data_IF_943034639150
#
_entry.id   IF_943034639150
#
_cell.length_a   1.000
_cell.length_b   1.000
_cell.length_c   1.000
_cell.angle_alpha   90.00
_cell.angle_beta   90.00
_cell.angle_gamma   90.00
#
_symmetry.space_group_name_H-M   'P 1'
#
loop_
_entity.id
_entity.type
_entity.pdbx_description
1 polymer ?
#
# COMPACT_ATOMS: atom_id res chain seq x y z
N UNK A 1 14.05 -20.73 19.84
CA UNK A 1 15.41 -20.97 20.92
C UNK A 1 14.97 -22.52 21.64
N UNK A 2 15.28 -23.37 21.46
CA UNK A 2 14.18 -24.36 22.23
C UNK A 2 13.32 -25.14 21.38
N UNK A 3 13.68 -25.23 20.38
CA UNK A 3 12.39 -25.95 19.32
C UNK A 3 12.91 -27.38 19.34
N UNK A 4 11.46 -28.48 19.22
CA UNK A 4 11.87 -29.71 19.66
C UNK A 4 12.70 -30.33 19.15
N UNK A 5 12.40 -30.49 17.37
CA UNK A 5 13.76 -31.24 16.60
C UNK A 5 15.16 -30.54 17.18
N UNK A 6 15.43 -29.61 17.78
CA UNK A 6 16.74 -29.66 18.55
C UNK A 6 17.02 -30.05 19.48
N UNK A 7 15.78 -29.73 20.31
CA UNK A 7 15.63 -31.04 21.94
C UNK A 7 16.17 -32.51 21.70
N UNK A 8 15.26 -32.97 20.38
CA UNK A 8 15.62 -34.32 20.20
C UNK A 8 16.82 -34.48 19.67
N UNK A 9 17.49 -33.73 19.41
CA UNK A 9 19.41 -33.48 19.06
C UNK A 9 20.10 -33.59 20.28
N UNK A 10 19.76 -33.38 21.53
CA UNK A 10 20.10 -33.46 22.58
C UNK A 10 20.76 -32.08 23.64
N UNK A 11 19.76 -30.90 22.87
CA UNK A 11 20.00 -29.57 23.67
C UNK A 11 18.74 -29.44 25.00
N UNK A 12 19.24 -29.70 25.93
CA UNK A 12 18.86 -29.70 27.30
C UNK A 12 18.39 -28.17 27.65
N UNK A 13 17.46 -28.44 28.88
CA UNK A 13 16.99 -27.02 29.18
C UNK A 13 17.85 -26.02 29.44
N UNK A 14 19.33 -26.43 30.16
CA UNK A 14 20.17 -25.36 30.32
C UNK A 14 20.93 -24.67 29.09
N UNK A 15 21.04 -25.95 28.35
CA UNK A 15 21.55 -25.65 27.00
C UNK A 15 20.98 -24.35 26.66
N UNK A 16 19.19 -24.79 26.32
CA UNK A 16 18.94 -23.71 25.35
C UNK A 16 18.40 -22.44 26.05
N UNK A 17 18.60 -22.81 27.73
CA UNK A 17 18.52 -21.25 28.70
C UNK A 17 19.50 -19.99 28.28
N UNK A 18 20.64 -20.95 28.12
CA UNK A 18 22.45 -20.02 27.99
C UNK A 18 22.20 -20.22 26.57
N UNK A 19 21.97 -20.31 25.24
CA UNK A 19 21.29 -19.42 24.06
C UNK A 19 20.48 -18.71 24.13
N UNK A 20 19.13 -18.66 24.95
CA UNK A 20 18.29 -17.65 24.85
C UNK A 20 19.18 -16.23 25.36
N UNK A 21 19.78 -16.55 26.76
CA UNK A 21 19.99 -15.27 27.59
C UNK A 21 21.48 -14.68 26.71
N UNK A 22 22.26 -15.33 25.93
CA UNK A 22 23.37 -15.10 25.26
C UNK A 22 22.50 -14.63 24.12
N UNK A 23 21.88 -14.85 23.18
CA UNK A 23 21.32 -13.92 22.16
C UNK A 23 20.53 -12.67 22.57
N UNK A 24 19.73 -12.44 23.81
CA UNK A 24 19.44 -11.21 24.23
C UNK A 24 20.65 -10.22 24.73
N UNK A 25 21.86 -10.69 25.17
CA UNK A 25 23.13 -9.71 25.49
C UNK A 25 23.25 -9.29 24.16
N UNK A 26 23.39 -10.31 23.05
CA UNK A 26 23.61 -9.43 21.81
C UNK A 26 22.98 -8.33 21.22
N UNK A 27 21.20 -8.40 21.79
CA UNK A 27 20.32 -7.45 21.53
C UNK A 27 19.68 -8.13 20.88
N UNK A 28 19.29 -9.31 20.24
CA UNK A 28 18.62 -9.64 19.91
C UNK A 28 17.04 -10.06 20.82
N UNK A 29 15.86 -10.31 20.10
CA UNK A 29 15.00 -10.52 20.77
C UNK A 29 14.81 -11.99 20.27
N UNK A 30 14.52 -12.84 21.63
CA UNK A 30 14.11 -14.36 21.49
C UNK A 30 13.01 -14.91 21.57
N UNK A 31 12.34 -15.67 20.93
CA UNK A 31 11.37 -16.93 20.98
C UNK A 31 11.70 -17.64 21.57
N UNK A 32 11.11 -17.96 22.96
CA UNK A 32 11.53 -19.57 23.96
C UNK A 32 10.60 -20.39 23.45
N UNK A 33 11.04 -21.22 22.55
CA UNK A 33 9.86 -22.69 22.38
C UNK A 33 9.80 -23.81 24.00
N UNK A 34 8.91 -23.89 24.45
CA UNK A 34 8.26 -24.56 25.14
C UNK A 34 7.40 -25.61 24.54
N UNK A 35 7.14 -26.79 25.53
CA UNK A 35 5.82 -28.09 25.15
C UNK A 35 6.36 -29.64 25.12
N UNK A 36 5.45 -30.22 25.65
CA UNK A 36 5.33 -31.11 25.73
C UNK A 36 5.34 -32.27 25.01
N UNK A 37 5.70 -33.62 25.20
CA UNK A 37 5.41 -35.01 24.42
C UNK A 37 4.30 -35.52 24.76
N UNK A 38 3.32 -36.04 23.90
CA UNK A 38 2.03 -37.02 23.86
C UNK A 38 2.04 -37.49 25.40
N UNK A 39 2.77 -38.21 25.47
CA UNK A 39 2.92 -39.46 26.49
C UNK A 39 2.96 -38.64 27.66
N UNK A 40 3.71 -37.64 28.08
CA UNK A 40 3.55 -35.91 29.55
C UNK A 40 1.99 -35.59 29.47
N UNK A 41 1.52 -35.44 28.21
CA UNK A 41 0.08 -34.80 28.05
C UNK A 41 -0.84 -35.59 28.82
N UNK A 42 -1.01 -36.89 27.98
CA UNK A 42 -1.24 -38.26 28.55
C UNK A 42 -1.69 -39.24 30.07
N UNK A 43 -0.67 -38.21 30.67
CA UNK A 43 0.02 -38.99 32.30
C UNK A 43 -0.79 -37.63 32.82
N UNK A 44 -0.98 -36.23 32.61
CA UNK A 44 -1.44 -35.04 32.81
C UNK A 44 -0.18 -34.50 33.81
N UNK A 45 1.24 -34.54 32.74
CA UNK A 45 2.63 -33.93 33.20
C UNK A 45 3.18 -32.48 32.45
N UNK A 46 1.46 -32.17 32.22
CA UNK A 46 2.01 -31.23 31.08
C UNK A 46 2.20 -29.99 31.67
N UNK A 47 1.43 -29.33 32.71
CA UNK A 47 2.27 -28.33 33.33
C UNK A 47 3.29 -28.28 33.85
N UNK A 48 3.81 -29.26 34.90
CA UNK A 48 5.23 -29.76 35.82
C UNK A 48 6.01 -29.68 34.67
N UNK A 49 5.88 -30.55 33.70
CA UNK A 49 6.57 -30.35 32.17
C UNK A 49 7.32 -28.73 31.58
N UNK A 50 6.21 -28.40 31.63
CA UNK A 50 6.66 -26.89 31.00
C UNK A 50 7.24 -25.69 31.50
N UNK A 51 7.04 -26.06 33.21
CA UNK A 51 7.67 -25.47 34.50
C UNK A 51 8.67 -25.39 34.75
N UNK A 52 9.44 -26.72 34.10
CA UNK A 52 10.90 -27.38 34.61
C UNK A 52 11.30 -26.31 33.33
N UNK A 53 11.22 -26.58 31.77
CA UNK A 53 11.86 -25.80 30.87
C UNK A 53 11.69 -24.26 31.12
N UNK A 54 10.52 -23.87 31.64
CA UNK A 54 10.90 -22.36 31.76
C UNK A 54 11.39 -21.60 32.69
N UNK A 55 11.52 -22.46 34.45
CA UNK A 55 12.35 -22.29 35.13
C UNK A 55 13.74 -22.40 34.68
N UNK A 56 14.21 -23.51 34.15
CA UNK A 56 15.63 -23.56 33.18
C UNK A 56 15.48 -21.69 32.73
N UNK A 57 14.69 -21.11 31.56
CA UNK A 57 14.71 -19.97 31.29
C UNK A 57 15.24 -18.58 32.30
N UNK A 58 14.24 -18.79 33.15
CA UNK A 58 14.15 -17.55 34.10
C UNK A 58 15.47 -18.04 35.17
N UNK A 59 16.52 -19.11 35.38
CA UNK A 59 17.82 -19.06 35.65
C UNK A 59 18.43 -17.96 34.86
N UNK A 60 18.00 -18.22 33.63
CA UNK A 60 19.72 -17.56 32.81
C UNK A 60 18.94 -15.69 32.47
N UNK A 61 17.58 -15.82 32.48
CA UNK A 61 17.01 -14.43 31.40
C UNK A 61 16.38 -13.62 32.53
N UNK A 62 16.82 -12.47 33.33
CA UNK A 62 16.71 -11.29 33.95
C UNK A 62 15.82 -10.38 33.55
N UNK A 63 15.74 -10.07 32.46
CA UNK A 63 14.71 -8.66 31.50
C UNK A 63 14.15 -9.64 30.37
N UNK A 64 12.65 -10.14 30.66
CA UNK A 64 11.72 -10.34 29.78
C UNK A 64 11.29 -9.68 28.47
N UNK A 65 11.26 -8.51 28.64
CA UNK A 65 11.01 -7.38 27.49
C UNK A 65 11.14 -7.45 26.27
N UNK A 66 12.28 -8.42 26.01
CA UNK A 66 12.39 -8.90 24.75
C UNK A 66 11.87 -10.37 24.20
N UNK A 67 11.59 -11.15 25.36
CA UNK A 67 11.18 -12.31 24.89
C UNK A 67 9.47 -13.04 24.43
N UNK A 68 9.32 -13.59 23.63
CA UNK A 68 8.07 -14.06 23.81
C UNK A 68 8.06 -15.75 23.66
N UNK A 69 7.34 -16.23 24.94
CA UNK A 69 7.00 -17.28 24.92
C UNK A 69 5.88 -17.93 23.54
N UNK A 70 6.87 -19.65 23.06
CA UNK A 70 5.86 -19.79 22.11
C UNK A 70 5.89 -21.49 22.84
N UNK A 71 4.86 -22.01 22.99
CA UNK A 71 3.98 -22.82 23.34
C UNK A 71 3.96 -23.87 22.38
N UNK A 72 4.52 -24.84 22.35
CA UNK A 72 4.84 -25.54 21.31
C UNK A 72 4.74 -27.25 21.26
N UNK A 73 3.70 -27.43 21.62
CA UNK A 73 3.05 -28.97 22.26
C UNK A 73 3.72 -29.64 20.78
N UNK A 74 4.53 -30.66 21.47
CA UNK A 74 5.29 -31.38 20.39
C UNK A 74 4.39 -32.53 19.70
N UNK A 75 3.19 -32.76 20.77
CA UNK A 75 1.95 -33.55 20.04
C UNK A 75 1.38 -33.24 18.72
N UNK A 76 1.65 -31.69 18.86
CA UNK A 76 0.49 -30.91 17.57
C UNK A 76 1.61 -30.12 16.57
N UNK A 77 2.55 -31.34 16.66
CA UNK A 77 3.80 -30.21 15.33
C UNK A 77 3.92 -31.08 14.34
N UNK A 78 3.23 -31.07 13.05
CA UNK A 78 3.91 -31.84 12.18
C UNK A 78 3.27 -33.09 11.72
N UNK A 79 2.47 -33.66 13.08
CA UNK A 79 1.88 -34.96 13.25
C UNK A 79 0.44 -35.13 12.71
N UNK A 80 -0.33 -33.95 12.38
CA UNK A 80 -1.71 -33.83 12.10
C UNK A 80 -2.59 -33.83 13.22
N UNK A 81 -2.36 -33.73 14.50
CA UNK A 81 -3.25 -33.70 15.46
C UNK A 81 -3.34 -32.35 16.39
N UNK A 82 -4.15 -31.82 16.82
CA UNK A 82 -4.13 -30.50 17.29
C UNK A 82 -4.74 -30.41 18.43
N UNK A 83 -4.00 -29.38 19.54
CA UNK A 83 -4.59 -29.07 20.71
C UNK A 83 -5.74 -28.38 20.70
N UNK A 84 -7.09 -29.05 21.27
CA UNK A 84 -8.34 -28.10 21.01
C UNK A 84 -7.77 -26.95 21.79
N UNK A 85 -8.79 -26.05 21.73
CA UNK A 85 -8.55 -24.22 22.21
C UNK A 85 -8.13 -24.04 23.56
N UNK A 86 -9.40 -25.30 24.44
CA UNK A 86 -9.76 -25.55 25.72
C UNK A 86 -8.03 -26.23 26.44
N UNK A 87 -7.56 -27.04 25.60
CA UNK A 87 -5.93 -27.41 25.86
C UNK A 87 -5.19 -26.48 26.10
N UNK A 88 -5.15 -25.36 24.54
CA UNK A 88 -3.97 -24.33 24.42
C UNK A 88 -4.57 -23.02 25.75
N UNK A 89 -5.76 -22.77 26.35
CA UNK A 89 -6.12 -21.94 27.07
C UNK A 89 -5.41 -22.56 28.02
N UNK A 90 -5.59 -23.53 28.56
CA UNK A 90 -4.88 -24.24 30.02
C UNK A 90 -3.50 -23.69 30.20
N UNK A 91 -3.02 -24.31 29.17
CA UNK A 91 -1.11 -24.53 29.18
C UNK A 91 -1.24 -22.48 29.24
N UNK A 92 -1.72 -21.86 28.54
CA UNK A 92 -1.29 -20.49 28.19
C UNK A 92 -1.81 -19.48 29.52
N UNK A 93 -3.09 -19.86 30.26
CA UNK A 93 -2.72 -19.83 31.43
C UNK A 93 -1.80 -19.87 32.73
N UNK A 94 -1.14 -21.66 32.67
CA UNK A 94 -0.71 -21.57 33.40
C UNK A 94 0.54 -21.11 33.41
N UNK A 95 1.21 -20.68 31.97
CA UNK A 95 2.49 -19.86 31.52
C UNK A 95 2.20 -18.45 32.42
N UNK A 96 1.08 -18.09 32.34
CA UNK A 96 0.50 -16.33 32.92
C UNK A 96 0.68 -16.77 34.44
N UNK A 97 0.50 -17.45 34.99
CA UNK A 97 0.49 -17.86 36.85
C UNK A 97 1.96 -18.15 36.98
N UNK A 98 2.56 -18.46 36.04
CA UNK A 98 4.04 -18.78 36.42
C UNK A 98 4.92 -17.59 36.38
N UNK A 99 4.56 -16.90 35.21
CA UNK A 99 5.47 -15.52 34.70
C UNK A 99 4.89 -14.58 36.16
N UNK A 100 3.96 -14.55 36.95
CA UNK A 100 3.09 -13.78 37.90
C UNK A 100 4.04 -14.13 38.71
N UNK A 101 4.25 -15.23 39.28
CA UNK A 101 4.97 -15.94 40.95
C UNK A 101 6.53 -15.83 40.16
N UNK A 102 7.22 -16.15 39.76
CA UNK A 102 8.28 -16.46 39.00
C UNK A 102 9.33 -15.35 38.70
N UNK A 103 8.49 -14.37 37.95
CA UNK A 103 9.37 -13.75 37.32
C UNK A 103 8.67 -11.82 37.91
N UNK A 104 7.53 -11.43 37.55
CA UNK A 104 7.15 -10.30 38.20
C UNK A 104 5.26 -10.43 37.39
N UNK A 105 4.58 -9.58 38.08
CA UNK A 105 3.29 -9.10 37.31
C UNK A 105 3.50 -8.18 36.49
N UNK A 106 3.85 -7.47 36.20
CA UNK A 106 4.45 -6.75 34.91
C UNK A 106 4.76 -7.95 34.02
N UNK A 107 5.81 -8.82 33.77
CA UNK A 107 6.27 -9.51 33.13
C UNK A 107 5.13 -10.77 32.35
N UNK A 108 4.02 -11.14 33.26
CA UNK A 108 2.74 -11.80 33.19
C UNK A 108 2.02 -11.13 32.09
N UNK A 109 1.89 -9.76 32.12
CA UNK A 109 1.01 -8.87 31.70
C UNK A 109 1.79 -8.56 30.53
N UNK A 110 3.03 -8.18 29.83
CA UNK A 110 3.78 -7.91 28.72
C UNK A 110 4.48 -8.91 28.21
N UNK A 111 5.03 -10.12 28.84
CA UNK A 111 5.83 -10.98 27.64
C UNK A 111 4.43 -11.38 27.26
N UNK A 112 4.63 -11.18 25.83
CA UNK A 112 3.81 -12.02 24.24
C UNK A 112 3.78 -13.63 25.08
N UNK A 113 2.77 -14.66 25.17
CA UNK A 113 2.73 -15.80 24.66
C UNK A 113 1.78 -16.57 23.96
N UNK A 114 2.64 -16.96 22.67
CA UNK A 114 1.85 -17.49 21.10
C UNK A 114 1.85 -18.50 21.32
N UNK A 115 0.78 -19.39 20.75
CA UNK A 115 0.50 -20.84 20.80
C UNK A 115 1.47 -21.08 18.94
N UNK A 116 1.82 -22.40 19.00
CA UNK A 116 2.83 -22.69 18.00
C UNK A 116 2.35 -24.38 17.55
N UNK A 117 1.33 -24.75 18.23
CA UNK A 117 0.93 -26.51 17.83
C UNK A 117 0.42 -25.93 16.59
N UNK A 118 0.09 -27.19 15.72
CA UNK A 118 -0.99 -26.91 14.18
C UNK A 118 -1.94 -25.84 14.47
N UNK A 119 -1.98 -25.07 14.12
CA UNK A 119 -2.96 -23.67 13.46
C UNK A 119 -3.12 -23.46 12.23
N UNK A 120 -4.47 -23.37 12.20
CA UNK A 120 -4.80 -23.23 10.66
C UNK A 120 -5.97 -22.70 10.46
N UNK A 121 -6.39 -22.27 8.73
CA UNK A 121 -7.57 -21.64 9.07
C UNK A 121 -8.88 -21.79 9.99
N UNK A 122 -9.00 -23.18 10.01
CA UNK A 122 -9.92 -24.11 10.74
C UNK A 122 -10.05 -23.51 12.03
N UNK A 123 -9.15 -23.50 12.44
CA UNK A 123 -8.96 -23.37 14.17
C UNK A 123 -8.41 -22.38 15.01
N UNK A 124 -7.81 -21.26 13.52
CA UNK A 124 -7.38 -20.26 14.18
C UNK A 124 -8.65 -18.86 14.98
N UNK A 125 -9.76 -18.72 14.75
CA UNK A 125 -10.48 -18.41 14.96
C UNK A 125 -11.56 -18.81 16.12
N UNK A 126 -10.96 -19.97 16.35
CA UNK A 126 -11.18 -20.23 18.26
C UNK A 126 -10.45 -20.31 18.92
N UNK A 127 -9.32 -20.55 18.84
CA UNK A 127 -7.75 -20.21 19.66
C UNK A 127 -7.86 -19.25 19.98
N UNK A 128 -8.08 -17.92 18.58
CA UNK A 128 -7.76 -16.25 18.91
C UNK A 128 -8.49 -15.55 20.24
N UNK A 129 -10.16 -16.41 20.46
CA UNK A 129 -11.03 -16.00 21.36
C UNK A 129 -10.40 -16.06 22.75
N UNK A 130 -9.20 -17.22 22.59
CA UNK A 130 -9.15 -17.38 24.30
C UNK A 130 -8.23 -16.63 24.80
N UNK A 131 -8.21 -16.36 26.30
CA UNK A 131 -7.91 -14.93 27.02
C UNK A 131 -6.50 -14.71 27.08
N UNK A 132 -5.92 -15.82 27.27
CA UNK A 132 -4.33 -16.34 27.45
C UNK A 132 -3.62 -16.25 26.17
N UNK A 133 -4.32 -16.03 25.32
CA UNK A 133 -3.42 -16.18 23.66
C UNK A 133 -2.88 -15.24 23.00
N UNK A 134 -1.98 -14.72 23.25
CA UNK A 134 -1.48 -13.11 22.74
C UNK A 134 -1.28 -13.19 20.97
N UNK A 135 -1.64 -14.71 20.42
CA UNK A 135 -1.31 -14.78 18.70
C UNK A 135 -0.70 -16.14 18.45
N UNK A 136 -0.43 -16.55 17.02
CA UNK A 136 -0.15 -17.37 16.92
C UNK A 136 1.69 -17.46 16.44
N UNK A 137 2.29 -18.34 16.69
CA UNK A 137 3.77 -18.94 15.73
C UNK A 137 3.09 -20.13 14.75
N UNK A 138 3.20 -19.90 13.39
CA UNK A 138 2.98 -20.01 12.50
C UNK A 138 3.70 -21.04 10.94
N UNK A 139 3.67 -22.01 11.55
CA UNK A 139 4.88 -22.69 10.50
C UNK A 139 4.59 -22.61 8.89
N UNK A 140 4.25 -24.06 8.10
CA UNK A 140 3.89 -24.35 6.90
C UNK A 140 2.54 -23.50 6.64
N UNK A 141 1.71 -23.38 7.31
CA UNK A 141 0.19 -22.91 6.95
C UNK A 141 0.45 -21.19 6.57
N UNK A 142 1.41 -20.79 6.95
CA UNK A 142 2.35 -19.35 6.46
C UNK A 142 2.08 -19.47 4.88
N UNK A 143 2.71 -20.61 4.38
CA UNK A 143 3.15 -20.57 2.96
C UNK A 143 1.52 -20.69 1.94
N UNK A 144 0.50 -20.52 2.47
CA UNK A 144 -0.67 -20.89 1.82
C UNK A 144 -1.36 -19.96 1.95
N UNK A 145 -2.78 -20.15 0.90
CA UNK A 145 -2.85 -18.69 0.50
C UNK A 145 -4.61 -18.30 1.54
N UNK A 146 -4.24 -19.88 2.28
CA UNK A 146 -5.51 -19.49 3.53
C UNK A 146 -4.98 -18.86 4.97
N UNK A 147 -3.39 -18.81 4.88
CA UNK A 147 -2.85 -18.13 5.89
C UNK A 147 -3.39 -16.91 6.14
N UNK A 148 -4.32 -15.93 5.46
CA UNK A 148 -5.01 -14.83 5.38
C UNK A 148 -5.98 -14.97 6.55
N UNK A 149 -6.69 -15.94 6.33
CA UNK A 149 -7.99 -16.34 7.43
C UNK A 149 -7.35 -16.39 8.98
N UNK A 150 -5.68 -17.05 9.29
CA UNK A 150 -5.21 -17.27 9.96
C UNK A 150 -4.90 -15.38 10.57
N UNK A 151 -4.57 -14.56 10.01
CA UNK A 151 -4.09 -13.71 10.10
C UNK A 151 -5.15 -12.66 10.84
N UNK A 152 -6.42 -12.84 10.22
CA UNK A 152 -7.91 -12.47 10.31
C UNK A 152 -8.08 -12.87 11.18
N UNK A 153 -8.37 -13.75 12.02
CA UNK A 153 -8.47 -14.53 13.01
C UNK A 153 -9.44 -13.96 14.20
N UNK A 154 -7.87 -12.95 14.66
CA UNK A 154 -8.56 -12.26 15.91
C UNK A 154 -9.72 -11.13 15.85
N UNK A 155 -9.50 -9.91 14.50
CA UNK A 155 -10.51 -9.34 13.86
C UNK A 155 -11.04 -9.44 12.63
N UNK A 156 -11.75 -9.71 12.17
CA UNK A 156 -12.54 -9.75 10.76
C UNK A 156 -13.21 -8.78 10.35
N UNK A 157 -13.53 -7.81 11.30
CA UNK A 157 -13.74 -6.11 10.64
C UNK A 157 -11.98 -5.42 10.10
N UNK A 158 -11.18 -5.81 10.89
CA UNK A 158 -9.69 -4.61 10.57
C UNK A 158 -9.10 -5.81 10.26
N UNK A 159 -9.36 -6.27 8.74
CA UNK A 159 -8.97 -7.56 8.18
C UNK A 159 -7.17 -6.83 7.85
N UNK A 160 -6.32 -7.45 8.26
CA UNK A 160 -5.03 -6.81 8.32
C UNK A 160 -4.45 -8.32 7.74
N UNK A 161 -4.10 -8.08 5.93
CA UNK A 161 -3.85 -8.79 5.26
C UNK A 161 -5.07 -9.34 4.23
N UNK A 162 -5.15 -9.33 3.19
CA UNK A 162 -6.03 -9.80 1.91
C UNK A 162 -5.84 -8.75 0.86
N UNK A 163 -6.50 -9.36 -0.47
CA UNK A 163 -6.45 -8.39 -1.12
C UNK A 163 -7.62 -7.51 -1.22
N UNK A 164 -7.71 -5.78 -1.14
CA UNK A 164 -8.82 -4.95 -0.81
C UNK A 164 -10.02 -5.60 -2.25
N UNK A 165 -11.50 -5.57 -2.00
CA UNK A 165 -12.35 -5.36 -3.21
C UNK A 165 -12.50 -4.25 -3.76
N UNK A 166 -11.83 -3.89 -4.96
CA UNK A 166 -12.03 -2.33 -5.19
C UNK A 166 -12.72 -2.55 -6.77
N UNK A 167 -13.52 -1.88 -7.18
CA UNK A 167 -14.13 -1.02 -7.97
C UNK A 167 -13.97 0.27 -8.96
N UNK A 168 -14.33 -0.15 -10.42
CA UNK A 168 -13.48 0.96 -11.01
C UNK A 168 -15.39 1.91 -11.60
N UNK A 169 -15.16 2.92 -11.22
CA UNK A 169 -16.38 3.72 -12.07
C UNK A 169 -15.78 4.73 -13.04
N UNK A 170 -15.69 4.48 -14.38
CA UNK A 170 -15.68 4.55 -15.38
C UNK A 170 -14.36 4.26 -15.78
N UNK A 171 -14.71 3.58 -17.56
CA UNK A 171 -13.23 2.49 -17.67
C UNK A 171 -12.78 3.54 -19.31
N UNK A 172 -12.23 4.45 -18.98
CA UNK A 172 -11.23 5.78 -19.59
C UNK A 172 -9.75 4.82 -19.84
N UNK A 173 -8.96 5.75 -19.92
CA UNK A 173 -7.62 5.84 -19.72
C UNK A 173 -7.38 4.79 -18.41
N UNK A 174 -7.25 6.00 -17.18
CA UNK A 174 -7.05 5.56 -15.69
C UNK A 174 -7.87 4.54 -15.38
N UNK A 175 -9.19 4.58 -15.70
CA UNK A 175 -9.49 2.56 -15.19
C UNK A 175 -9.39 1.71 -15.57
N UNK A 176 -8.57 1.73 -17.02
CA UNK A 176 -8.00 0.43 -17.69
C UNK A 176 -6.54 0.16 -17.13
N UNK A 177 -5.97 1.56 -17.21
CA UNK A 177 -4.68 1.30 -16.50
C UNK A 177 -4.78 1.25 -14.98
N UNK A 178 -5.30 1.56 -14.07
CA UNK A 178 -5.37 1.26 -12.45
C UNK A 178 -5.65 -0.66 -12.86
N UNK A 179 -6.74 -1.21 -13.88
CA UNK A 179 -7.05 -2.35 -13.67
C UNK A 179 -5.76 -3.56 -14.07
N UNK A 180 -5.27 -3.01 -15.16
CA UNK A 180 -3.34 -3.53 -15.42
C UNK A 180 -2.24 -3.32 -14.33
N UNK A 181 -2.41 -2.41 -13.52
CA UNK A 181 -1.40 -2.12 -12.39
C UNK A 181 -2.21 -3.65 -11.46
N UNK A 182 -3.86 -3.00 -11.04
CA UNK A 182 -4.20 -4.11 -10.04
C UNK A 182 -3.89 -6.01 -10.51
N UNK A 183 -3.86 -6.24 -12.16
CA UNK A 183 -3.59 -7.58 -12.35
C UNK A 183 -2.70 -8.00 -11.85
N UNK A 184 -1.34 -7.01 -11.70
CA UNK A 184 0.05 -7.35 -11.21
C UNK A 184 0.20 -7.68 -9.64
N UNK A 185 -0.49 -6.60 -8.88
CA UNK A 185 -0.72 -6.69 -7.37
C UNK A 185 -1.69 -7.51 -6.54
N UNK A 186 -1.17 -8.29 -5.93
CA UNK A 186 -2.05 -9.43 -5.05
C UNK A 186 -2.85 -8.54 -3.90
N UNK A 187 -2.41 -7.31 -3.59
CA UNK A 187 -2.95 -6.65 -2.62
C UNK A 187 -4.14 -6.29 -3.32
N UNK A 188 -4.44 -5.92 -4.63
CA UNK A 188 -6.19 -5.49 -5.10
C UNK A 188 -6.80 -6.43 -6.28
N UNK A 189 -7.91 -6.69 -5.69
CA UNK A 189 -9.16 -7.45 -6.21
C UNK A 189 -10.04 -6.76 -6.84
N UNK A 190 -9.93 -6.21 -8.50
CA UNK A 190 -11.32 -5.48 -9.19
C UNK A 190 -11.87 -6.77 -9.24
N UNK A 191 -13.43 -6.05 -8.65
CA UNK A 191 -14.15 -7.30 -8.31
C UNK A 191 -15.41 -6.25 -9.61
N UNK A 192 -15.44 -5.10 -9.42
CA UNK A 192 -16.86 -4.62 -10.30
C UNK A 192 -15.64 -3.69 -11.27
N UNK A 193 -16.99 -3.00 -12.12
CA UNK A 193 -16.60 -1.88 -13.44
C UNK A 193 -18.09 -1.60 -13.93
N UNK A 194 -17.92 -0.19 -13.43
CA UNK A 194 -19.31 0.67 -14.43
C UNK A 194 -18.69 1.54 -16.05
N UNK A 195 -19.33 0.96 -16.51
CA UNK A 195 -19.27 2.32 -17.91
C UNK A 195 -20.27 2.37 -18.60
N UNK A 196 -21.37 3.08 -18.71
CA UNK A 196 -22.43 3.36 -19.57
C UNK A 196 -22.44 2.83 -21.21
N UNK A 197 -21.01 3.57 -21.36
CA UNK A 197 -20.84 3.45 -22.85
C UNK A 197 -20.44 2.53 -23.13
N UNK A 198 -20.20 1.29 -22.68
CA UNK A 198 -18.91 0.29 -23.13
C UNK A 198 -19.42 -1.20 -22.89
N UNK A 199 -19.78 -1.83 -23.19
CA UNK A 199 -20.50 -3.61 -23.55
C UNK A 199 -18.90 -3.97 -23.06
N UNK A 200 -19.41 -5.28 -22.80
CA UNK A 200 -18.37 -6.14 -21.87
C UNK A 200 -17.38 -6.70 -23.05
N UNK A 201 -17.72 -6.95 -24.12
CA UNK A 201 -17.04 -7.22 -25.33
C UNK A 201 -16.07 -6.36 -25.97
N UNK A 202 -16.75 -5.37 -25.85
CA UNK A 202 -15.90 -3.71 -25.80
C UNK A 202 -15.17 -3.52 -24.73
N UNK A 203 -15.44 -3.59 -23.91
CA UNK A 203 -14.16 -3.54 -22.32
C UNK A 203 -13.40 -4.71 -22.50
N UNK A 204 -13.45 -5.83 -23.28
CA UNK A 204 -12.46 -6.75 -23.36
C UNK A 204 -11.07 -6.42 -24.78
N UNK A 205 -11.93 -5.48 -25.72
CA UNK A 205 -11.16 -5.12 -26.30
C UNK A 205 -10.07 -3.68 -26.35
N UNK A 206 -10.96 -2.80 -25.54
CA UNK A 206 -9.92 -1.73 -25.20
C UNK A 206 -8.78 -2.33 -23.73
N UNK A 207 -9.20 -3.17 -23.00
CA UNK A 207 -8.30 -3.63 -22.18
C UNK A 207 -7.14 -4.64 -22.78
N UNK A 208 -7.63 -5.29 -23.90
CA UNK A 208 -6.51 -6.22 -24.84
C UNK A 208 -5.61 -5.11 -25.62
N UNK A 209 -6.01 -4.29 -25.98
CA UNK A 209 -5.01 -3.41 -27.18
C UNK A 209 -5.12 -1.62 -26.59
N UNK A 210 -4.04 -1.39 -26.08
CA UNK A 210 -3.65 -0.14 -26.05
C UNK A 210 -2.43 0.53 -26.77
N UNK A 211 -2.66 1.52 -27.34
CA UNK A 211 -1.53 1.95 -28.58
C UNK A 211 -0.40 2.60 -27.45
N UNK A 212 -0.63 2.90 -26.26
CA UNK A 212 0.98 3.42 -25.40
C UNK A 212 1.38 2.25 -24.51
N UNK A 213 0.55 1.29 -23.81
CA UNK A 213 0.86 0.66 -23.30
C UNK A 213 1.34 -1.16 -23.67
N UNK A 214 0.58 -1.10 -25.01
CA UNK A 214 0.80 -2.69 -25.59
C UNK A 214 -0.36 -3.74 -25.48
N UNK A 215 -0.06 -4.36 -25.65
CA UNK A 215 -1.09 -5.10 -25.49
C UNK A 215 -0.94 -6.00 -24.06
N UNK A 216 -2.36 -5.80 -23.43
CA UNK A 216 -2.57 -6.85 -22.28
C UNK A 216 -1.62 -8.01 -22.08
N UNK A 217 -1.07 -7.88 -20.77
CA UNK A 217 -0.24 -9.60 -20.31
C UNK A 217 -0.78 -10.27 -19.40
N UNK A 218 -1.70 -11.30 -20.13
CA UNK A 218 -2.73 -11.92 -19.33
C UNK A 218 -3.92 -12.78 -20.54
N UNK A 219 -4.82 -13.38 -20.10
CA UNK A 219 -6.15 -14.01 -20.45
C UNK A 219 -7.34 -13.04 -20.19
N UNK A 220 -7.90 -12.66 -21.13
CA UNK A 220 -9.28 -12.01 -21.29
C UNK A 220 -10.20 -12.82 -22.38
N UNK A 221 -11.29 -12.75 -21.51
CA UNK A 221 -12.38 -13.16 -22.34
C UNK A 221 -13.90 -12.35 -21.41
N UNK A 222 -15.01 -12.65 -22.14
CA UNK A 222 -16.57 -11.73 -21.64
C UNK A 222 -17.62 -13.47 -21.53
N UNK A 223 -17.95 -12.84 -20.70
CA UNK A 223 -19.80 -13.02 -21.04
C UNK A 223 -20.82 -11.92 -21.27
N UNK A 224 -22.53 -11.74 -20.89
CA UNK A 224 -23.02 -10.67 -20.91
C UNK A 224 -22.86 -9.71 -20.10
N UNK A 225 -22.28 -10.14 -18.88
CA UNK A 225 -22.79 -9.45 -17.44
C UNK A 225 -21.13 -9.35 -16.89
N UNK A 226 -19.70 -10.12 -17.22
CA UNK A 226 -18.95 -10.15 -16.83
C UNK A 226 -17.66 -9.85 -17.76
N UNK A 227 -16.27 -9.22 -17.59
CA UNK A 227 -15.16 -9.70 -18.20
C UNK A 227 -14.49 -10.41 -17.15
N UNK A 228 -13.68 -11.43 -18.24
CA UNK A 228 -12.64 -12.60 -16.87
C UNK A 228 -11.10 -11.69 -17.14
N UNK A 229 -10.42 -11.45 -16.03
CA UNK A 229 -9.24 -11.39 -16.13
C UNK A 229 -8.11 -12.14 -15.46
N UNK A 230 -8.04 -13.33 -16.23
CA UNK A 230 -6.54 -14.52 -15.96
C UNK A 230 -7.50 -15.31 -15.26
N UNK A 231 -8.77 -15.62 -15.68
CA UNK A 231 -9.57 -16.52 -15.07
C UNK A 231 -10.38 -15.54 -14.18
N UNK A 232 -10.36 -14.28 -13.70
CA UNK A 232 -11.12 -14.27 -12.53
C UNK A 232 -12.31 -13.33 -12.92
N UNK A 233 -13.69 -13.66 -12.49
CA UNK A 233 -14.84 -13.27 -13.26
C UNK A 233 -14.93 -11.41 -12.50
N UNK A 234 -15.10 -9.90 -13.11
CA UNK A 234 -14.81 -8.91 -12.79
C UNK A 234 -16.82 -8.54 -13.35
N UNK A 235 -17.55 -8.14 -12.43
CA UNK A 235 -18.81 -8.15 -12.94
C UNK A 235 -19.20 -6.55 -13.26
N UNK A 236 -19.53 -6.17 -14.55
CA UNK A 236 -20.35 -5.26 -15.19
C UNK A 236 -21.20 -4.11 -15.17
N UNK A 237 -21.27 -3.08 -14.56
CA UNK A 237 -22.52 -2.41 -15.23
C UNK A 237 -22.10 -1.33 -16.09
N UNK A 238 -23.48 -0.64 -16.39
CA UNK A 238 -23.69 0.09 -17.50
C UNK A 238 -24.67 1.27 -16.85
N UNK A 239 -24.66 1.74 -15.55
CA UNK A 239 -24.83 2.80 -14.79
C UNK A 239 -24.85 4.43 -15.25
N UNK A 240 -25.38 5.51 -15.59
CA UNK A 240 -25.56 6.72 -15.38
C UNK A 240 -24.97 7.15 -14.06
N UNK A 241 -26.30 7.18 -13.42
CA UNK A 241 -26.06 7.17 -11.96
C UNK A 241 -25.30 6.26 -10.98
N UNK A 242 -24.13 6.60 -10.43
CA UNK A 242 -23.48 6.00 -8.82
C UNK A 242 -24.32 5.54 -8.18
N UNK A 243 -25.58 6.64 -7.72
CA UNK A 243 -26.81 6.27 -6.83
C UNK A 243 -27.15 4.68 -7.23
N UNK A 244 -27.17 4.35 -8.29
CA UNK A 244 -27.92 3.18 -9.11
C UNK A 244 -26.85 1.91 -8.99
N UNK A 245 -25.78 2.16 -8.99
CA UNK A 245 -24.85 0.81 -8.89
C UNK A 245 -24.46 0.37 -7.73
N UNK A 246 -24.96 -1.31 -7.96
CA UNK A 246 -25.28 -2.23 -7.09
C UNK A 246 -23.96 -3.13 -6.28
N UNK A 247 -23.41 -2.04 -6.07
CA UNK A 247 -21.71 -2.11 -5.50
C UNK A 247 -21.63 -2.99 -4.17
N UNK A 248 -22.89 -3.63 -3.70
CA UNK A 248 -22.76 -4.53 -2.51
C UNK A 248 -23.10 -5.35 -2.89
N UNK A 249 -23.68 -5.84 -4.04
CA UNK A 249 -23.72 -7.31 -4.87
C UNK A 249 -22.74 -8.36 -5.00
N UNK A 250 -21.09 -7.58 -4.80
CA UNK A 250 -19.87 -7.76 -5.10
C UNK A 250 -18.92 -7.55 -4.03
N UNK A 251 -19.37 -7.06 -3.01
CA UNK A 251 -18.54 -6.76 -1.95
C UNK A 251 -17.61 -5.67 -1.64
N UNK A 252 -17.80 -4.66 -2.69
CA UNK A 252 -17.28 -3.76 -2.96
C UNK A 252 -16.89 -2.70 -1.42
N UNK A 253 -15.41 -2.85 -1.41
CA UNK A 253 -14.72 -1.65 -0.21
C UNK A 253 -14.63 -0.35 -0.79
N UNK A 254 -13.89 -0.57 -1.62
CA UNK A 254 -13.00 0.85 -2.43
C UNK A 254 -13.95 1.24 -3.59
N UNK A 255 -14.40 2.50 -4.26
CA UNK A 255 -14.83 2.61 -5.34
C UNK A 255 -13.40 3.52 -6.28
N UNK A 256 -12.76 3.46 -7.04
CA UNK A 256 -11.89 4.36 -7.87
C UNK A 256 -13.17 5.04 -8.94
N UNK A 257 -12.85 6.36 -8.82
CA UNK A 257 -13.61 7.46 -9.73
C UNK A 257 -12.95 8.18 -10.38
N UNK A 258 -12.74 7.14 -12.13
CA UNK A 258 -12.66 7.85 -12.80
C UNK A 258 -13.09 7.97 -14.34
N UNK A 259 -14.22 8.81 -13.91
CA UNK A 259 -14.65 9.10 -15.03
C UNK A 259 -14.58 10.41 -15.48
N UNK A 260 -14.14 10.98 -13.93
CA UNK A 260 -14.01 12.80 -14.46
C UNK A 260 -15.15 13.61 -14.62
N UNK A 261 -16.75 13.15 -13.71
CA UNK A 261 -17.68 13.77 -14.07
C UNK A 261 -18.10 14.07 -12.49
N UNK A 262 -17.49 13.19 -11.50
CA UNK A 262 -17.50 12.97 -10.04
C UNK A 262 -16.88 13.40 -8.89
N UNK A 263 -15.98 14.85 -9.00
CA UNK A 263 -15.31 15.46 -8.72
C UNK A 263 -15.22 16.03 -7.14
N UNK A 264 -16.26 15.92 -6.98
CA UNK A 264 -17.20 16.95 -5.19
C UNK A 264 -17.28 15.39 -4.51
N UNK A 265 -17.25 15.64 -3.16
CA UNK A 265 -17.22 14.99 -2.12
C UNK A 265 -19.04 14.83 -2.25
N UNK A 266 -19.69 15.73 -2.36
CA UNK A 266 -21.01 15.40 -2.37
C UNK A 266 -21.67 14.20 -3.62
N UNK A 267 -20.90 14.25 -4.67
CA UNK A 267 -21.35 13.60 -6.09
C UNK A 267 -20.45 12.31 -5.74
N UNK A 268 -18.92 11.80 -5.37
CA UNK A 268 -18.64 10.92 -5.05
C UNK A 268 -18.94 9.82 -4.01
N UNK A 269 -20.00 10.57 -3.06
CA UNK A 269 -20.74 10.06 -2.09
C UNK A 269 -21.61 9.33 -2.66
N UNK A 270 -22.19 9.90 -3.21
CA UNK A 270 -23.22 8.58 -4.01
C UNK A 270 -22.96 7.28 -4.67
N UNK A 271 -22.08 6.65 -4.21
CA UNK A 271 -21.33 5.40 -4.15
C UNK A 271 -21.16 5.08 -2.92
N UNK A 272 -21.36 5.63 -1.68
CA UNK A 272 -21.07 5.08 -0.36
C UNK A 272 -22.59 4.72 -0.07
N UNK A 273 -23.89 5.35 -0.42
CA UNK A 273 -25.05 4.60 -0.60
C UNK A 273 -25.15 2.81 -0.87
N UNK A 274 -24.35 2.53 -1.68
CA UNK A 274 -24.21 1.45 -2.45
C UNK A 274 -23.40 0.17 -1.41
N UNK A 275 -23.25 0.42 -0.39
CA UNK A 275 -22.43 -0.31 0.52
C UNK A 275 -20.95 -0.91 0.51
N UNK A 276 -20.06 0.66 -0.10
CA UNK A 276 -18.88 0.89 -0.07
C UNK A 276 -18.62 1.74 0.94
N UNK A 277 -17.34 1.37 1.40
CA UNK A 277 -17.07 1.80 2.62
C UNK A 277 -15.85 3.17 2.12
N UNK A 278 -15.32 3.43 1.03
CA UNK A 278 -14.37 4.48 0.78
C UNK A 278 -14.31 4.92 -1.20
N UNK A 279 -14.27 5.92 -1.18
CA UNK A 279 -14.37 6.68 -2.76
C UNK A 279 -12.55 7.08 -2.72
N UNK A 280 -11.83 7.02 -3.87
CA UNK A 280 -11.03 7.29 -4.11
C UNK A 280 -11.49 8.42 -5.61
N UNK A 281 -11.15 9.34 -5.95
CA UNK A 281 -11.49 10.66 -7.02
C UNK A 281 -10.02 10.35 -7.61
N UNK A 282 -9.85 9.80 -8.76
CA UNK A 282 -9.00 10.10 -9.45
C UNK A 282 -8.38 11.15 -10.44
N UNK A 283 -8.61 12.32 -9.69
CA UNK A 283 -8.86 14.04 -10.45
C UNK A 283 -8.41 14.78 -9.16
N UNK A 284 -8.18 16.11 -9.42
CA UNK A 284 -8.10 16.96 -8.12
C UNK A 284 -9.48 17.05 -8.01
N UNK A 285 -9.89 17.51 -6.34
CA UNK A 285 -11.17 17.88 -5.94
C UNK A 285 -11.37 19.25 -5.72
N UNK A 286 -12.27 19.69 -5.59
CA UNK A 286 -12.74 21.23 -4.82
C UNK A 286 -12.72 21.33 -3.35
N UNK A 287 -13.47 20.23 -2.83
CA UNK A 287 -13.68 19.70 -1.89
C UNK A 287 -12.65 18.90 -0.94
N UNK A 288 -12.77 17.63 -1.85
CA UNK A 288 -12.08 16.28 -0.94
C UNK A 288 -10.45 16.34 -0.73
N UNK A 289 -10.33 15.71 0.28
CA UNK A 289 -8.59 16.02 0.54
C UNK A 289 -7.85 15.35 -0.03
N UNK A 290 -7.18 15.48 -0.55
CA UNK A 290 -6.24 15.39 -1.84
C UNK A 290 -4.65 14.64 -1.27
N UNK A 291 -4.85 13.47 -1.29
CA UNK A 291 -3.29 13.01 -0.96
C UNK A 291 -2.24 13.03 -2.02
N UNK A 292 -0.62 13.01 -1.95
CA UNK A 292 0.21 12.29 -2.45
C UNK A 292 1.05 11.26 -1.99
N UNK A 293 1.16 9.97 -2.36
CA UNK A 293 1.93 9.17 -1.71
C UNK A 293 3.46 9.05 -1.88
N UNK A 294 4.40 9.29 -0.99
CA UNK A 294 5.29 9.83 -0.03
C UNK A 294 5.39 11.41 0.33
N UNK A 295 4.25 11.86 0.52
CA UNK A 295 3.98 13.78 0.49
C UNK A 295 3.25 13.67 2.27
N UNK A 296 1.99 13.42 1.69
CA UNK A 296 1.19 13.74 3.13
C UNK A 296 -0.21 12.44 3.18
N UNK A 297 0.53 11.30 2.82
CA UNK A 297 -0.51 10.18 2.85
C UNK A 297 -0.86 9.82 4.68
N UNK A 298 0.70 9.69 5.00
CA UNK A 298 0.18 9.27 6.25
C UNK A 298 -0.62 10.77 7.23
N UNK A 299 -1.23 11.40 6.96
CA UNK A 299 -2.16 12.50 7.69
C UNK A 299 -4.03 12.03 7.03
N UNK A 300 -4.02 10.84 6.59
CA UNK A 300 -5.19 9.97 6.08
C UNK A 300 -5.86 9.64 7.74
N UNK A 301 -6.98 9.62 7.27
CA UNK A 301 -7.69 9.25 8.76
C UNK A 301 -8.76 8.44 8.41
N UNK A 302 -9.40 7.47 9.05
CA UNK A 302 -9.77 6.61 8.59
C UNK A 302 -11.53 6.86 8.36
N UNK A 303 -12.06 8.26 8.99
CA UNK A 303 -12.82 8.80 8.85
C UNK A 303 -13.50 9.44 7.76
N UNK A 304 -12.23 9.50 6.79
CA UNK A 304 -12.19 10.30 5.39
C UNK A 304 -12.83 9.14 4.12
N UNK A 305 -14.07 9.43 4.04
CA UNK A 305 -14.61 8.42 3.27
C UNK A 305 -14.44 8.85 1.60
N UNK A 306 -14.44 10.05 1.50
CA UNK A 306 -14.09 10.26 -0.02
C UNK A 306 -13.21 11.32 0.07
N UNK A 307 -11.86 10.69 -0.80
CA UNK A 307 -10.51 11.36 -0.99
C UNK A 307 -9.87 11.72 -2.71
N UNK A 308 -9.44 12.74 -2.75
CA UNK A 308 -8.76 12.37 -4.06
C UNK A 308 -7.42 12.00 -4.08
N UNK A 309 -6.57 11.49 -5.09
CA UNK A 309 -5.02 11.30 -5.32
C UNK A 309 -5.11 12.31 -6.68
N UNK A 310 -5.41 13.82 -5.82
CA UNK A 310 -4.73 15.17 -6.98
C UNK A 310 -4.66 15.01 -8.39
N UNK A 311 -3.81 15.24 -9.60
CA UNK A 311 -3.69 14.82 -10.61
C UNK A 311 -2.33 14.28 -10.76
N UNK A 312 -1.55 14.03 -11.90
CA UNK A 312 -0.39 13.04 -12.30
C UNK A 312 0.79 14.37 -12.11
N UNK A 313 0.39 15.53 -12.72
CA UNK A 313 1.00 16.91 -12.52
C UNK A 313 1.69 17.25 -11.28
N UNK A 314 0.94 16.71 -9.91
CA UNK A 314 0.40 17.19 -8.31
C UNK A 314 1.53 16.15 -8.25
N UNK A 315 1.17 14.62 -8.57
CA UNK A 315 2.43 13.78 -8.09
C UNK A 315 3.68 13.50 -8.60
N UNK A 316 3.71 14.39 -9.64
CA UNK A 316 4.91 14.68 -10.06
C UNK A 316 6.20 15.69 -9.47
N UNK A 317 5.21 17.11 -9.40
CA UNK A 317 5.51 17.95 -8.50
C UNK A 317 5.76 18.12 -7.14
N UNK A 318 4.86 17.69 -6.43
CA UNK A 318 4.95 17.75 -4.84
C UNK A 318 6.18 16.39 -4.17
N UNK A 319 6.54 15.61 -4.64
CA UNK A 319 7.55 14.51 -3.80
C UNK A 319 9.21 15.61 -4.53
N UNK A 320 8.99 15.72 -5.37
CA UNK A 320 10.71 16.95 -5.73
C UNK A 320 10.45 18.21 -4.78
N UNK A 321 9.13 18.79 -5.08
CA UNK A 321 8.79 19.62 -3.74
C UNK A 321 9.72 20.05 -2.99
N UNK A 322 9.00 18.77 -2.10
CA UNK A 322 9.17 18.10 -0.99
C UNK A 322 10.79 18.06 -0.58
N UNK A 323 10.98 17.36 -1.07
CA UNK A 323 12.56 17.16 -0.97
C UNK A 323 13.26 18.72 -1.10
N UNK A 324 13.27 19.07 -1.95
CA UNK A 324 14.19 20.73 -2.47
C UNK A 324 13.69 21.59 -1.40
N UNK A 325 12.17 22.05 -0.65
CA UNK A 325 11.93 22.46 0.31
C UNK A 325 12.64 21.93 1.42
N UNK A 326 12.37 20.61 1.89
CA UNK A 326 12.66 19.95 3.37
C UNK A 326 14.35 20.24 3.54
N UNK A 327 14.95 20.77 2.96
CA UNK A 327 16.30 20.84 2.79
C UNK A 327 17.01 22.02 2.24
N UNK A 328 16.18 22.81 1.67
CA UNK A 328 16.91 23.91 1.10
C UNK A 328 15.87 25.48 1.37
N UNK A 329 14.73 25.07 1.16
CA UNK A 329 13.62 25.39 1.68
C UNK A 329 13.34 26.31 0.35
N UNK A 330 11.99 26.24 -0.22
CA UNK A 330 11.61 27.28 -1.68
C UNK A 330 10.55 28.22 -0.81
N UNK A 331 11.35 29.29 -1.55
CA UNK A 331 11.08 30.73 -1.07
C UNK A 331 9.94 30.86 -2.13
N UNK A 332 9.86 30.75 -3.50
CA UNK A 332 8.72 31.21 -4.51
C UNK A 332 9.53 30.22 -5.67
N UNK A 333 8.06 29.53 -6.51
CA UNK A 333 8.10 29.13 -7.55
C UNK A 333 7.70 29.10 -8.64
N UNK A 334 7.45 29.03 -9.87
CA UNK A 334 7.03 28.77 -11.14
C UNK A 334 7.02 27.61 -11.61
N UNK A 335 5.82 26.88 -11.97
CA UNK A 335 5.86 25.89 -12.24
C UNK A 335 5.07 25.69 -14.48
N UNK A 336 5.41 24.94 -15.34
CA UNK A 336 5.44 24.84 -16.56
C UNK A 336 5.36 23.02 -16.52
N UNK A 337 4.28 22.52 -16.75
CA UNK A 337 4.12 21.00 -17.31
C UNK A 337 4.18 21.40 -18.73
N UNK A 338 5.05 20.66 -19.28
CA UNK A 338 4.89 20.10 -21.06
C UNK A 338 4.05 18.64 -20.94
N UNK A 339 2.76 18.77 -21.26
CA UNK A 339 1.98 17.59 -20.86
C UNK A 339 1.49 17.03 -22.50
N UNK A 340 1.35 16.05 -22.33
CA UNK A 340 0.71 15.14 -23.42
C UNK A 340 -0.65 15.42 -23.40
N UNK A 341 -1.19 14.86 -24.74
CA UNK A 341 -2.59 15.21 -25.02
C UNK A 341 -3.10 14.05 -24.31
N UNK A 342 -4.39 14.42 -23.77
CA UNK A 342 -5.61 13.69 -22.99
C UNK A 342 -6.64 13.93 -23.58
N UNK A 343 -7.47 12.69 -23.43
CA UNK A 343 -9.04 12.82 -23.87
C UNK A 343 -9.97 13.85 -23.90
N UNK A 344 -9.87 14.75 -23.15
CA UNK A 344 -10.23 16.06 -23.33
C UNK A 344 -10.46 16.75 -24.17
N UNK A 345 -9.45 17.04 -24.78
CA UNK A 345 -8.96 17.39 -26.34
C UNK A 345 -9.55 17.10 -27.75
N UNK A 346 -9.40 17.95 -28.73
CA UNK A 346 -9.97 17.39 -29.74
C UNK A 346 -8.97 16.98 -30.89
N UNK A 347 -9.33 15.88 -31.98
CA UNK A 347 -8.35 15.70 -33.07
C UNK A 347 -8.65 16.96 -34.44
N UNK A 348 -9.41 17.49 -34.26
CA UNK A 348 -9.66 18.74 -34.86
C UNK A 348 -9.99 20.50 -34.16
N UNK A 349 -10.21 21.16 -34.94
CA UNK A 349 -10.86 22.72 -34.41
C UNK A 349 -12.17 22.42 -33.99
N UNK A 350 -12.59 22.25 -33.08
CA UNK A 350 -13.91 22.08 -32.71
C UNK A 350 -14.47 22.72 -31.09
N UNK A 351 -15.72 22.82 -30.63
CA UNK A 351 -16.20 23.08 -29.32
C UNK A 351 -15.47 22.63 -27.94
N UNK A 352 -15.07 23.06 -27.06
CA UNK A 352 -14.53 22.74 -26.26
C UNK A 352 -15.20 23.87 -24.64
N UNK A 353 -15.61 22.53 -23.88
CA UNK A 353 -17.14 22.82 -22.46
C UNK A 353 -15.85 23.44 -21.64
N UNK A 354 -14.12 23.32 -21.36
CA UNK A 354 -13.35 24.21 -20.23
C UNK A 354 -13.20 25.24 -20.76
N UNK A 355 -12.49 25.25 -21.89
CA UNK A 355 -11.84 26.79 -22.32
C UNK A 355 -11.33 26.89 -23.89
N UNK A 356 -11.24 27.56 -24.19
CA UNK A 356 -11.05 27.69 -26.08
C UNK A 356 -10.19 27.39 -26.81
N UNK A 357 -8.80 27.38 -26.01
CA UNK A 357 -7.41 26.58 -26.46
C UNK A 357 -7.53 25.47 -26.38
N UNK A 358 -8.04 24.78 -25.86
CA UNK A 358 -8.58 23.02 -25.73
C UNK A 358 -9.63 22.33 -27.06
N UNK A 359 -10.10 23.52 -27.67
CA UNK A 359 -10.78 23.46 -28.57
C UNK A 359 -9.79 23.34 -29.68
N UNK A 360 -8.84 23.27 -30.06
CA UNK A 360 -8.15 23.69 -30.99
C UNK A 360 -6.93 22.34 -31.48
N UNK A 361 -6.76 21.68 -32.71
CA UNK A 361 -6.21 20.33 -33.00
C UNK A 361 -5.60 20.03 -32.23
N UNK A 362 -5.25 19.07 -31.64
CA UNK A 362 -4.39 18.34 -30.42
C UNK A 362 -3.47 18.10 -30.65
N UNK A 363 -3.19 17.44 -32.39
CA UNK A 363 -2.07 17.17 -32.64
C UNK A 363 -1.45 17.84 -33.85
N UNK A 364 -1.45 18.78 -33.74
CA UNK A 364 -0.91 20.02 -34.76
C UNK A 364 -0.53 21.35 -33.89
N UNK A 365 -0.73 21.56 -33.01
CA UNK A 365 -0.18 22.50 -31.80
C UNK A 365 0.38 22.58 -30.26
N UNK A 366 0.65 23.51 -30.15
CA UNK A 366 1.35 23.60 -28.70
C UNK A 366 0.30 24.62 -28.03
N UNK A 367 -0.57 23.81 -27.30
CA UNK A 367 -1.64 24.20 -26.60
C UNK A 367 -1.64 25.18 -24.93
N UNK A 368 -1.24 26.71 -24.79
CA UNK A 368 -1.34 26.70 -23.17
C UNK A 368 -2.39 26.75 -22.95
N UNK A 369 -2.53 26.08 -21.65
CA UNK A 369 -3.58 25.76 -20.77
C UNK A 369 -3.57 26.09 -19.26
N UNK A 370 -4.18 26.58 -18.34
CA UNK A 370 -4.27 26.87 -16.84
C UNK A 370 -4.52 25.63 -16.32
N UNK A 371 -3.78 25.57 -15.28
CA UNK A 371 -3.56 24.12 -14.22
C UNK A 371 -3.65 24.76 -12.74
N UNK A 372 -4.26 23.95 -12.08
CA UNK A 372 -4.51 24.38 -10.56
C UNK A 372 -3.36 23.33 -9.80
N UNK A 373 -2.66 22.59 -10.54
CA UNK A 373 -1.24 21.82 -10.12
C UNK A 373 -0.24 22.04 -9.00
N UNK A 374 0.63 23.50 -9.48
CA UNK A 374 1.48 24.17 -8.66
C UNK A 374 0.42 24.55 -7.49
N UNK A 375 -0.83 24.73 -7.12
CA UNK A 375 -1.51 25.28 -6.20
C UNK A 375 -1.63 24.21 -5.15
N UNK A 376 -1.96 23.27 -5.82
CA UNK A 376 -2.27 21.74 -4.85
C UNK A 376 -1.21 21.66 -4.19
N UNK A 377 -0.16 21.68 -4.61
CA UNK A 377 0.94 21.47 -3.89
C UNK A 377 1.02 21.93 -2.65
N UNK A 378 0.43 23.01 -2.45
CA UNK A 378 -0.03 23.71 -1.09
C UNK A 378 -1.05 23.19 -0.44
N UNK A 379 -1.47 22.53 -0.62
CA UNK A 379 -2.52 21.95 0.14
C UNK A 379 -2.24 20.94 0.31
N UNK A 380 -1.14 19.73 0.06
CA UNK A 380 -0.30 18.88 0.69
C UNK A 380 0.89 18.86 1.15
N UNK A 381 1.53 20.01 1.04
CA UNK A 381 2.63 20.69 1.71
C UNK A 381 2.24 22.09 2.12
N UNK A 382 1.63 22.31 2.98
CA UNK A 382 0.85 23.62 4.09
C UNK A 382 2.40 24.29 3.69
N UNK A 383 3.67 24.70 4.08
CA UNK A 383 4.37 25.57 4.50
C UNK A 383 4.65 26.05 2.65
N UNK A 384 4.22 25.13 1.53
CA UNK A 384 4.54 25.86 0.46
C UNK A 384 3.13 26.52 -0.28
N UNK A 385 1.85 26.67 0.81
CA UNK A 385 0.49 27.40 0.37
C UNK A 385 1.18 29.05 -0.29
N UNK A 386 0.68 29.24 -1.10
CA UNK A 386 0.97 30.73 -1.67
C UNK A 386 2.30 30.73 -2.43
N UNK A 387 3.16 30.24 -2.14
CA UNK A 387 4.40 29.97 -2.97
C UNK A 387 4.40 29.29 -3.94
N UNK A 388 4.04 28.72 -4.71
CA UNK A 388 3.57 27.46 -6.23
C UNK A 388 2.59 28.13 -6.87
N UNK A 389 3.05 28.22 -7.68
CA UNK A 389 1.55 28.32 -9.29
C UNK A 389 2.01 28.19 -10.66
N UNK A 390 1.17 27.92 -11.43
CA UNK A 390 2.03 27.46 -12.58
C UNK A 390 0.90 27.27 -13.82
N UNK A 391 1.36 26.96 -14.77
CA UNK A 391 0.47 26.80 -15.97
C UNK A 391 1.22 25.41 -16.89
N UNK A 392 0.51 25.10 -18.03
CA UNK A 392 0.13 23.93 -18.71
C UNK A 392 0.79 24.86 -20.09
N UNK A 393 1.78 23.72 -21.31
CA UNK A 393 1.37 23.72 -22.54
C UNK A 393 1.08 22.40 -22.90
N UNK A 394 0.01 21.89 -23.55
CA UNK A 394 -0.31 20.63 -24.03
C UNK A 394 0.62 20.71 -25.58
N UNK A 395 1.02 19.52 -25.49
CA UNK A 395 1.94 19.30 -27.20
C UNK A 395 1.55 17.84 -27.71
N UNK A 396 1.95 17.65 -28.95
CA UNK A 396 1.62 16.20 -30.08
C UNK A 396 2.19 15.09 -29.32
N UNK A 397 2.01 14.61 -28.33
CA UNK A 397 2.85 13.62 -27.51
C UNK A 397 1.60 12.84 -26.91
N UNK A 398 1.61 10.96 -27.06
CA UNK A 398 0.21 10.16 -26.81
C UNK A 398 0.60 10.25 -25.31
N UNK A 399 1.50 10.12 -25.15
CA UNK A 399 1.78 9.92 -23.43
C UNK A 399 2.96 10.98 -23.01
N UNK A 400 3.16 10.70 -21.26
CA UNK A 400 4.49 11.43 -20.70
C UNK A 400 4.66 12.66 -20.99
N UNK A 401 4.83 13.31 -19.22
CA UNK A 401 4.92 14.60 -19.39
C UNK A 401 6.08 15.21 -18.74
N UNK A 402 6.03 16.43 -18.81
CA UNK A 402 7.32 16.76 -17.61
C UNK A 402 7.04 17.97 -17.32
N UNK A 403 7.59 17.79 -15.94
CA UNK A 403 7.45 19.66 -14.93
C UNK A 403 8.88 20.23 -15.37
N UNK A 404 8.75 21.49 -15.58
CA UNK A 404 9.56 22.21 -15.76
C UNK A 404 9.34 23.35 -14.10
N UNK A 405 10.16 22.90 -12.96
CA UNK A 405 9.90 24.00 -11.85
C UNK A 405 11.02 24.75 -12.04
N UNK A 406 10.74 26.43 -11.99
CA UNK A 406 11.49 27.43 -11.77
C UNK A 406 11.39 27.79 -10.38
N UNK A 407 12.24 27.74 -9.19
CA UNK A 407 12.37 28.07 -7.89
C UNK A 407 13.18 29.08 -7.17
N UNK A 408 13.30 29.73 -6.29
CA UNK A 408 14.05 30.53 -5.76
C UNK A 408 14.27 30.19 -4.23
N UNK A 409 15.18 29.17 -3.81
CA UNK A 409 15.39 28.72 -2.41
C UNK A 409 15.72 29.93 -1.49
N UNK A 410 15.23 29.17 -0.56
CA UNK A 410 15.71 30.10 1.04
C UNK A 410 17.41 29.81 1.07
N UNK A 411 17.59 28.53 0.90
CA UNK A 411 19.06 28.75 1.23
C UNK A 411 20.01 28.48 0.42
N UNK A 412 20.69 29.14 -0.10
CA UNK A 412 21.68 28.60 -1.58
C UNK A 412 22.83 27.35 -1.22
N UNK A 413 22.74 26.84 -2.54
CA UNK A 413 22.57 25.32 -2.62
C UNK A 413 23.19 25.36 -4.10
N UNK A 414 24.31 24.82 -4.73
CA UNK A 414 24.80 24.45 -5.88
C UNK A 414 23.93 23.40 -5.91
N UNK A 415 24.19 23.10 -7.80
CA UNK A 415 23.14 22.10 -8.29
C UNK A 415 24.00 20.68 -7.95
N UNK A 416 25.11 20.32 -7.42
CA UNK A 416 25.45 19.25 -7.29
C UNK A 416 24.86 18.84 -6.00
N UNK A 417 24.57 19.97 -5.42
CA UNK A 417 24.07 19.60 -3.75
C UNK A 417 22.69 19.09 -3.78
N UNK A 418 21.70 20.04 -4.92
CA UNK A 418 20.49 19.92 -4.95
C UNK A 418 20.42 18.01 -5.76
N UNK A 419 21.18 17.96 -6.89
CA UNK A 419 20.85 16.72 -7.14
C UNK A 419 21.49 14.95 -6.02
N UNK A 420 22.03 15.55 -5.54
CA UNK A 420 22.69 14.61 -3.93
C UNK A 420 21.96 14.39 -3.53
N UNK A 421 21.01 15.78 -3.09
CA UNK A 421 19.79 15.71 -2.02
C UNK A 421 18.26 14.76 -2.51
N UNK A 422 17.95 14.81 -4.06
CA UNK A 422 17.10 14.82 -4.71
C UNK A 422 17.46 12.77 -5.06
N UNK A 423 18.91 12.33 -5.03
CA UNK A 423 19.20 11.17 -5.60
C UNK A 423 19.00 10.38 -4.48
N UNK A 424 19.68 11.38 -3.16
CA UNK A 424 19.16 10.44 -1.27
C UNK A 424 18.33 10.05 -1.44
N UNK A 425 16.93 10.95 -1.20
CA UNK A 425 15.71 10.50 -1.60
C UNK A 425 14.92 9.21 -2.59
N UNK A 426 15.31 9.62 -3.57
CA UNK A 426 15.10 8.50 -4.77
C UNK A 426 15.42 7.29 -3.96
N UNK A 427 16.69 7.22 -3.57
CA UNK A 427 16.92 5.75 -3.06
C UNK A 427 16.66 5.48 -1.97
N UNK A 428 16.14 6.01 -1.15
CA UNK A 428 15.43 6.02 0.49
C UNK A 428 14.24 6.04 0.81
N UNK A 429 13.51 7.56 1.85
CA UNK A 429 12.85 7.74 1.86
C UNK A 429 11.19 7.77 0.77
N UNK A 430 11.82 8.52 -0.64
CA UNK A 430 10.91 8.47 -1.32
C UNK A 430 10.97 7.22 -2.84
N UNK A 431 11.69 5.71 -2.36
CA UNK A 431 11.64 4.85 -3.44
C UNK A 431 10.62 3.96 -3.94
N UNK A 432 10.62 4.67 -4.80
CA UNK A 432 9.41 3.91 -5.67
C UNK A 432 8.62 4.96 -6.15
N UNK A 433 8.45 6.20 -5.87
CA UNK A 433 7.79 7.66 -5.98
C UNK A 433 8.64 8.32 -6.95
N UNK A 434 9.37 8.60 -6.33
CA UNK A 434 11.18 9.59 -6.69
C UNK A 434 11.94 8.82 -7.74
N UNK A 435 12.16 8.69 -8.70
CA UNK A 435 13.44 8.43 -9.39
C UNK A 435 14.45 9.39 -9.73
N UNK A 436 15.19 8.93 -10.28
CA UNK A 436 16.57 9.83 -10.08
C UNK A 436 17.12 9.59 -12.03
N UNK A 437 17.91 10.19 -12.41
CA UNK A 437 18.43 9.89 -13.66
C UNK A 437 19.46 11.04 -14.08
N UNK A 438 20.44 10.33 -14.80
CA UNK A 438 21.62 11.57 -15.61
C UNK A 438 21.71 11.37 -17.21
N UNK A 439 20.65 10.26 -17.21
CA UNK A 439 20.94 9.70 -18.63
C UNK A 439 20.23 10.78 -19.64
N UNK A 440 20.87 10.74 -21.05
CA UNK A 440 20.32 11.83 -21.98
C UNK A 440 19.38 10.74 -22.82
N UNK A 441 18.03 11.10 -21.93
CA UNK A 441 16.76 10.69 -21.84
C UNK A 441 15.53 11.75 -22.73
N UNK A 442 14.22 10.70 -22.98
CA UNK A 442 13.53 11.92 -23.88
C UNK A 442 12.19 10.76 -23.34
N UNK A 443 10.94 11.41 -23.79
CA UNK A 443 9.51 11.63 -23.08
C UNK A 443 9.11 9.76 -23.29
N UNK A 444 9.33 9.34 -24.40
CA UNK A 444 9.14 8.35 -24.89
C UNK A 444 9.95 6.80 -23.85
N UNK A 445 11.53 7.45 -23.97
CA UNK A 445 12.15 5.97 -22.47
C UNK A 445 10.76 5.86 -21.11
N UNK A 446 9.87 6.66 -20.78
CA UNK A 446 9.23 6.75 -19.16
C UNK A 446 8.03 5.77 -19.64
N UNK A 447 7.59 5.57 -20.89
CA UNK A 447 6.27 4.89 -21.15
C UNK A 447 6.11 3.40 -19.89
N UNK A 448 4.90 3.78 -19.10
CA UNK A 448 4.92 2.17 -18.55
C UNK A 448 5.86 2.84 -17.20
N UNK A 449 6.97 3.35 -17.06
CA UNK A 449 7.49 3.78 -15.94
C UNK A 449 6.45 4.31 -14.95
N UNK A 450 6.37 3.54 -13.48
CA UNK A 450 5.55 3.70 -12.22
C UNK A 450 5.83 4.61 -11.47
N UNK A 451 6.82 5.45 -11.36
CA UNK A 451 6.92 6.38 -10.81
C UNK A 451 6.53 7.49 -10.64
N UNK A 452 6.10 8.76 -9.55
CA UNK A 452 4.71 9.49 -9.92
C UNK A 452 6.15 10.97 -10.62
N UNK A 453 7.50 10.86 -10.23
CA UNK A 453 7.98 11.89 -10.56
C UNK A 453 9.22 10.85 -10.96
N UNK A 454 10.50 11.54 -12.06
CA UNK A 454 11.89 11.27 -12.32
C UNK A 454 12.14 12.19 -12.76
N UNK A 455 13.24 12.72 -11.51
CA UNK A 455 14.07 14.24 -12.03
C UNK A 455 15.16 13.92 -12.84
N UNK A 456 15.45 14.50 -13.93
CA UNK A 456 16.55 14.87 -14.62
C UNK A 456 17.46 15.76 -14.22
N UNK A 457 18.32 14.78 -13.78
CA UNK A 457 19.91 15.72 -13.16
C UNK A 457 20.49 16.52 -14.53
N UNK A 458 20.67 16.13 -15.57
CA UNK A 458 20.73 16.32 -16.97
C UNK A 458 20.45 17.67 -17.53
N UNK A 459 18.88 17.93 -17.65
CA UNK A 459 18.04 18.69 -18.27
C UNK A 459 17.41 19.72 -16.91
N UNK A 460 18.12 20.10 -15.96
CA UNK A 460 17.78 20.99 -15.07
C UNK A 460 18.85 21.95 -15.00
N UNK A 461 18.85 23.29 -14.41
CA UNK A 461 19.91 23.90 -14.56
C UNK A 461 20.05 25.02 -13.65
N UNK A 462 20.96 25.36 -12.77
CA UNK A 462 21.06 26.86 -12.02
C UNK A 462 21.85 28.20 -12.44
N UNK A 463 21.06 29.35 -12.17
CA UNK A 463 21.23 30.73 -12.57
C UNK A 463 22.70 31.23 -11.53
N UNK A 464 21.91 30.63 -10.53
CA UNK A 464 22.81 31.44 -8.80
C UNK A 464 22.55 30.04 -7.85
N UNK A 465 23.07 29.73 -6.95
CA UNK A 465 22.92 29.10 -5.86
C UNK A 465 21.43 29.03 -5.46
N UNK A 466 20.52 30.07 -5.61
CA UNK A 466 19.38 30.61 -4.94
C UNK A 466 18.61 30.81 -6.14
N UNK A 467 18.93 30.08 -7.61
CA UNK A 467 18.10 30.20 -8.28
C UNK A 467 18.05 29.47 -9.20
N UNK A 468 17.42 28.60 -9.39
CA UNK A 468 17.19 26.87 -10.12
C UNK A 468 16.62 26.45 -11.33
N UNK A 469 16.62 25.69 -11.87
CA UNK A 469 15.24 25.38 -12.90
C UNK A 469 15.59 23.72 -12.47
N UNK A 470 14.84 22.67 -12.32
CA UNK A 470 14.36 21.56 -11.95
C UNK A 470 13.84 20.67 -12.85
N UNK A 471 13.87 19.80 -13.68
CA UNK A 471 13.54 18.82 -15.18
C UNK A 471 12.90 17.74 -13.93
N UNK A 472 11.51 16.90 -14.42
CA UNK A 472 10.80 15.89 -13.45
C UNK A 472 9.97 15.16 -14.42
N UNK A 473 10.41 13.93 -14.89
CA UNK A 473 9.66 13.26 -15.74
C UNK A 473 8.05 12.61 -14.77
N UNK A 474 7.09 12.39 -15.69
CA UNK A 474 6.04 10.93 -15.05
C UNK A 474 5.19 10.98 -16.67
N UNK A 475 4.74 9.45 -16.26
CA UNK A 475 4.02 9.19 -17.21
C UNK A 475 2.58 9.28 -17.03
#
# INVERSE_FOLDING_TARGET
VGHSERREKGETNEVVAKKAAYALEKGLAVIACIGETKELREANQTVAFITEQLDAYAAEIKDWTNVVIAYEPIWAIGTGLTASPDQAQEVHASIRAWLKEKVSPEAAEKTRVIYGGSVGAKNAPELSQKADIDGFLVGGASLKPDFLQIINAQNPTDNVGGAVNVAINGFGRIGRLVLRAAAKNPLINIVAINDPFISTTYMEYMLEYDTVHGKFDGTLSHDEQHIFVNGKPIRVFNEMNPANIKWGEEQVQYVVESTGAFTTTEKASAHLQNGVEKVVISAPSSDAPMFVMGVNHELYEKNMHVVSNASCTTNCLAPLAKVVHDKFGIKEGLMTTVHAVTATQKTVDGPSKKDWRGGRGACFNIIPSSTGAAKAVGKVIPDLNGKLTGMSFRVPTADVSVVDLTARLVNPASYDEIKAAIKSASENEMKGILGYTEKAVVSSDFIGDSHSSIFDASAGIALTDDFVKLVSWYD
#
